data_IF_807507787031
#
_entry.id   IF_807507787031
#
_cell.length_a   1.000
_cell.length_b   1.000
_cell.length_c   1.000
_cell.angle_alpha   90.00
_cell.angle_beta   90.00
_cell.angle_gamma   90.00
#
_symmetry.space_group_name_H-M   'P 1'
#
loop_
_entity.id
_entity.type
_entity.pdbx_description
1 polymer ?
#
# COMPACT_ATOMS: atom_id res chain seq x y z
N UNK A 1 10.08 -1.88 -6.12
CA UNK A 1 10.46 -2.34 -7.27
C UNK A 1 9.16 -3.03 -7.94
N UNK A 2 8.96 -3.18 -8.79
CA UNK A 2 7.57 -3.28 -10.22
C UNK A 2 7.24 -4.80 -9.44
N UNK A 3 8.46 -5.54 -9.56
CA UNK A 3 8.44 -7.13 -9.23
C UNK A 3 7.74 -7.76 -7.84
N UNK A 4 7.87 -7.04 -6.58
CA UNK A 4 7.49 -7.15 -5.44
C UNK A 4 6.05 -6.79 -5.30
N UNK A 5 5.13 -5.30 -6.02
CA UNK A 5 3.90 -5.37 -6.36
C UNK A 5 3.57 -6.25 -7.15
N UNK A 6 3.88 -6.58 -7.84
CA UNK A 6 3.66 -7.67 -9.05
C UNK A 6 3.17 -9.40 -8.23
N UNK A 7 4.34 -9.70 -6.88
CA UNK A 7 4.29 -10.44 -6.45
C UNK A 7 3.30 -10.63 -5.38
N UNK A 8 2.97 -9.18 -4.53
CA UNK A 8 1.34 -8.87 -3.59
C UNK A 8 0.23 -8.55 -4.55
N UNK A 9 0.63 -8.59 -6.06
CA UNK A 9 -1.02 -8.63 -6.57
C UNK A 9 -1.72 -10.09 -6.87
N UNK A 10 -0.19 -11.09 -7.14
CA UNK A 10 -0.64 -12.41 -7.38
C UNK A 10 -1.27 -12.86 -5.87
N UNK A 11 -0.59 -13.04 -4.87
CA UNK A 11 -1.34 -13.11 -3.90
C UNK A 11 -2.52 -12.94 -3.70
N UNK A 12 -3.14 -11.20 -3.55
CA UNK A 12 -4.11 -11.06 -3.41
C UNK A 12 -5.34 -11.60 -4.48
N UNK A 13 -5.13 -11.81 -5.70
CA UNK A 13 -5.53 -12.40 -7.01
C UNK A 13 -6.35 -14.02 -6.61
N UNK A 14 -5.01 -14.58 -5.84
CA UNK A 14 -5.10 -16.04 -5.48
C UNK A 14 -5.91 -16.03 -4.01
N UNK A 15 -6.67 -15.40 -3.32
CA UNK A 15 -7.66 -14.90 -2.56
C UNK A 15 -8.95 -14.57 -3.01
N UNK A 16 -9.23 -14.43 -4.57
CA UNK A 16 -10.09 -14.08 -5.00
C UNK A 16 -10.57 -12.66 -5.04
N UNK A 17 -9.41 -11.66 -4.82
CA UNK A 17 -9.69 -10.30 -4.62
C UNK A 17 -9.65 -9.69 -6.32
N UNK A 18 -9.89 -8.48 -6.70
CA UNK A 18 -9.48 -8.36 -8.15
C UNK A 18 -8.72 -7.11 -8.11
N UNK A 19 -7.78 -7.09 -7.96
CA UNK A 19 -6.74 -5.97 -7.88
C UNK A 19 -6.58 -4.76 -9.11
N UNK A 20 -6.60 -3.63 -8.44
CA UNK A 20 -6.56 -2.47 -8.91
C UNK A 20 -5.58 -1.71 -9.05
N UNK A 21 -4.90 -1.15 -9.29
CA UNK A 21 -3.46 -0.28 -10.00
C UNK A 21 -3.63 0.74 -9.91
N UNK A 22 -3.39 1.81 -8.79
CA UNK A 22 -3.43 3.26 -9.05
C UNK A 22 -2.08 4.39 -9.00
N UNK A 23 -2.23 4.94 -9.10
CA UNK A 23 -0.98 6.15 -9.70
C UNK A 23 -1.64 7.36 -10.45
N UNK A 24 -0.60 8.35 -10.04
CA UNK A 24 -0.61 9.34 -10.93
C UNK A 24 0.00 9.75 -12.28
N UNK A 25 -0.44 10.53 -12.94
CA UNK A 25 0.53 10.86 -14.41
C UNK A 25 1.64 11.04 -14.49
N UNK A 26 2.57 10.89 -13.97
CA UNK A 26 3.88 11.05 -14.27
C UNK A 26 4.69 9.30 -14.85
N UNK A 27 5.35 10.07 -15.87
CA UNK A 27 6.23 9.18 -16.86
C UNK A 27 6.88 7.96 -15.98
N UNK A 28 7.34 8.10 -14.63
CA UNK A 28 7.40 7.45 -13.82
C UNK A 28 7.19 5.94 -13.39
N UNK A 29 5.84 6.82 -13.15
CA UNK A 29 4.88 5.70 -12.22
C UNK A 29 3.62 4.95 -13.72
N UNK A 30 4.23 5.95 -15.02
CA UNK A 30 3.45 5.16 -15.93
C UNK A 30 3.97 3.62 -16.03
N UNK A 31 5.83 3.70 -16.16
CA UNK A 31 6.76 2.79 -16.58
C UNK A 31 6.78 1.73 -15.14
N UNK A 32 6.65 2.43 -14.29
CA UNK A 32 6.00 1.64 -13.01
C UNK A 32 5.19 0.57 -12.72
N UNK A 33 3.92 1.23 -13.39
CA UNK A 33 2.58 0.35 -13.46
C UNK A 33 2.85 -1.01 -14.97
N UNK A 34 3.41 -0.11 -15.71
CA UNK A 34 3.55 -1.12 -16.96
C UNK A 34 4.25 -2.33 -16.83
N UNK A 35 5.24 -1.92 -15.43
CA UNK A 35 6.60 -3.33 -15.21
C UNK A 35 5.53 -4.02 -14.49
N UNK A 36 4.44 -3.30 -13.47
CA UNK A 36 4.24 -4.46 -12.75
C UNK A 36 2.83 -5.21 -13.25
N UNK A 37 2.17 -4.62 -14.30
CA UNK A 37 0.73 -5.49 -15.04
C UNK A 37 1.47 -6.32 -15.55
N UNK A 38 2.84 -6.26 -16.63
CA UNK A 38 3.39 -7.45 -17.00
C UNK A 38 4.01 -8.49 -16.13
N UNK A 39 4.88 -8.13 -15.11
CA UNK A 39 5.30 -9.13 -14.23
C UNK A 39 4.01 -10.11 -13.97
N UNK A 40 2.91 -9.83 -13.42
CA UNK A 40 1.96 -10.35 -13.23
C UNK A 40 0.31 -10.82 -13.95
N UNK A 41 1.08 -11.32 -15.43
CA UNK A 41 -0.46 -10.56 -16.04
C UNK A 41 -1.31 -11.96 -15.44
N UNK A 42 -1.20 -12.89 -14.87
CA UNK A 42 -2.48 -13.92 -14.02
C UNK A 42 -3.23 -13.80 -13.20
N UNK A 43 -2.77 -12.21 -12.65
CA UNK A 43 -3.57 -11.41 -11.88
C UNK A 43 -4.65 -10.24 -12.33
N UNK A 44 -4.29 -10.19 -13.65
CA UNK A 44 -5.83 -9.75 -14.18
C UNK A 44 -5.96 -8.24 -13.84
N UNK A 45 -4.63 -7.59 -13.69
CA UNK A 45 -4.63 -5.87 -12.97
C UNK A 45 -5.32 -5.23 -13.54
N UNK A 46 -6.66 -4.22 -12.90
CA UNK A 46 -7.08 -3.14 -13.65
C UNK A 46 -6.30 -1.86 -13.64
N UNK A 47 -5.54 -1.72 -14.33
CA UNK A 47 -4.92 -0.23 -14.28
C UNK A 47 -5.53 0.53 -14.30
N UNK A 48 -5.65 1.19 -13.64
CA UNK A 48 -6.14 2.98 -13.45
C UNK A 48 -5.37 3.94 -13.13
N UNK A 49 -3.79 3.96 -13.47
CA UNK A 49 -2.70 4.71 -13.34
C UNK A 49 -3.19 5.72 -14.40
N UNK A 50 -2.93 7.37 -13.85
CA UNK A 50 -3.39 8.69 -14.27
C UNK A 50 -4.51 8.93 -14.88
N UNK A 51 -5.53 7.44 -14.82
CA UNK A 51 -7.00 7.91 -15.57
C UNK A 51 -7.78 8.28 -14.43
N UNK A 52 -7.44 8.26 -13.12
CA UNK A 52 -8.58 9.03 -11.87
C UNK A 52 -8.14 10.45 -11.99
N UNK A 53 -9.59 10.94 -11.41
CA UNK A 53 -9.34 13.22 -10.83
C UNK A 53 -8.96 12.58 -9.11
N UNK A 54 -8.65 13.49 -8.66
CA UNK A 54 -8.51 13.93 -7.16
C UNK A 54 -9.88 13.97 -6.55
N UNK A 55 -11.37 14.06 -6.97
CA UNK A 55 -12.21 14.00 -6.91
C UNK A 55 -12.67 12.29 -7.39
N UNK A 56 -12.86 11.67 -8.05
CA UNK A 56 -13.36 10.56 -8.23
C UNK A 56 -12.53 9.62 -7.45
N UNK A 57 -11.10 9.71 -7.14
CA UNK A 57 -10.29 8.66 -5.88
C UNK A 57 -10.80 8.48 -4.70
N UNK A 58 -11.36 9.49 -3.79
CA UNK A 58 -12.13 8.99 -2.25
C UNK A 58 -13.47 7.88 -3.06
N UNK A 59 -14.48 8.55 -3.70
CA UNK A 59 -15.38 7.03 -4.17
C UNK A 59 -14.60 5.85 -4.95
N UNK A 60 -13.43 5.68 -5.25
CA UNK A 60 -12.86 4.76 -6.09
C UNK A 60 -12.35 3.75 -4.49
N UNK A 61 -11.45 4.96 -3.67
CA UNK A 61 -11.07 4.19 -2.46
C UNK A 61 -11.91 3.55 -1.26
N UNK A 62 -13.15 4.07 -0.95
CA UNK A 62 -14.13 3.87 -0.43
C UNK A 62 -14.93 2.68 -1.02
N UNK A 63 -14.34 2.35 -2.41
CA UNK A 63 -14.90 0.98 -3.27
C UNK A 63 -14.16 -0.43 -2.56
N UNK A 64 -13.01 0.11 -2.13
CA UNK A 64 -11.69 -1.17 -2.14
C UNK A 64 -11.72 -1.62 -0.85
N UNK A 65 -11.29 -3.31 -0.76
CA UNK A 65 -11.42 -4.04 0.57
C UNK A 65 -10.14 -3.65 1.31
N UNK A 66 -9.22 -2.91 0.88
CA UNK A 66 -7.78 -2.54 1.66
C UNK A 66 -7.11 -1.82 0.11
N UNK A 67 -6.64 -1.32 0.46
CA UNK A 67 -5.27 -0.43 -0.16
C UNK A 67 -3.78 -0.55 0.38
N UNK A 68 -3.67 -1.10 -0.57
CA UNK A 68 -2.14 -1.03 -0.15
C UNK A 68 -1.15 0.00 -1.14
N UNK A 69 0.04 0.65 -0.12
CA UNK A 69 0.80 1.64 -0.26
C UNK A 69 1.67 2.48 0.10
N UNK A 70 2.71 2.83 -0.38
CA UNK A 70 3.62 3.80 0.89
C UNK A 70 3.14 4.67 1.33
N UNK A 71 3.92 5.93 2.20
CA UNK A 71 3.41 7.53 2.55
C UNK A 71 3.10 8.35 1.69
N UNK A 72 1.88 7.97 0.94
CA UNK A 72 1.19 9.08 -0.28
C UNK A 72 -0.35 9.56 0.10
N UNK A 73 -0.69 10.39 -0.79
CA UNK A 73 -1.69 10.59 -0.43
C UNK A 73 -3.28 10.01 -0.64
N UNK A 74 -3.37 8.86 -1.07
CA UNK A 74 -4.10 7.96 -1.51
C UNK A 74 -4.28 7.57 -0.16
N UNK A 75 -3.09 6.96 0.57
CA UNK A 75 -2.96 6.01 1.59
C UNK A 75 -3.97 6.97 2.83
N UNK A 76 -3.72 8.33 2.79
CA UNK A 76 -4.79 9.28 4.32
C UNK A 76 -5.84 9.31 3.70
N UNK A 77 -6.33 9.72 2.37
CA UNK A 77 -7.73 9.33 1.79
C UNK A 77 -8.84 7.46 2.15
N UNK A 78 -7.91 6.79 1.86
CA UNK A 78 -8.68 5.78 1.77
C UNK A 78 -8.97 5.60 3.58
N UNK A 79 -7.95 6.14 4.71
CA UNK A 79 -8.25 6.34 5.32
C UNK A 79 -9.32 7.30 6.53
N UNK A 80 -9.24 8.06 5.74
CA UNK A 80 -10.41 8.96 5.69
C UNK A 80 -11.93 8.38 5.24
N UNK A 81 -11.92 7.80 3.93
CA UNK A 81 -13.24 6.82 3.94
C UNK A 81 -13.56 5.89 4.47
N UNK A 82 -12.84 5.06 5.26
CA UNK A 82 -12.78 3.95 6.33
C UNK A 82 -12.15 3.05 5.71
N UNK A 83 -11.67 3.23 4.41
CA UNK A 83 -11.14 2.30 4.07
C UNK A 83 -9.63 1.46 4.71
N UNK A 84 -9.35 0.24 5.17
CA UNK A 84 -7.99 -0.03 5.59
C UNK A 84 -6.89 0.15 4.90
N UNK A 85 -5.68 0.12 5.65
CA UNK A 85 -4.48 0.75 4.67
C UNK A 85 -3.42 -0.03 5.12
N UNK A 86 -2.82 -1.20 4.25
CA UNK A 86 -1.77 -1.70 4.82
C UNK A 86 -0.35 -0.41 4.26
N UNK A 87 0.27 0.14 4.79
CA UNK A 87 0.79 1.05 4.46
C UNK A 87 2.70 0.30 4.66
N UNK A 88 3.40 0.93 3.68
CA UNK A 88 4.53 0.60 3.55
C UNK A 88 5.60 1.81 4.15
N UNK A 89 6.44 0.82 5.30
CA UNK A 89 7.40 2.62 5.50
C UNK A 89 8.67 2.37 5.85
N UNK A 90 9.26 2.78 5.45
CA UNK A 90 11.30 3.08 5.90
C UNK A 90 11.54 4.07 5.46
N UNK A 91 11.01 4.75 4.54
CA UNK A 91 11.64 5.97 4.07
C UNK A 91 10.80 7.44 5.02
N UNK A 92 9.88 7.17 5.69
CA UNK A 92 9.09 7.88 6.86
C UNK A 92 8.60 7.15 7.52
N UNK A 93 8.37 7.72 9.03
CA UNK A 93 7.67 6.73 10.25
C UNK A 93 6.16 6.75 10.30
N UNK A 94 5.60 5.73 9.92
CA UNK A 94 4.15 5.39 10.00
C UNK A 94 3.54 6.00 11.26
N UNK A 95 4.33 6.17 12.73
CA UNK A 95 3.86 6.83 14.03
C UNK A 95 3.29 8.51 13.78
N UNK A 96 4.66 8.67 12.53
CA UNK A 96 4.01 10.12 12.41
C UNK A 96 3.12 10.74 11.33
N UNK A 97 3.27 9.81 9.84
CA UNK A 97 2.65 10.17 8.55
C UNK A 97 1.90 9.09 8.01
N UNK A 98 1.58 7.85 9.20
CA UNK A 98 0.85 6.92 8.83
C UNK A 98 -0.36 6.87 8.55
N UNK A 99 -1.46 6.08 7.63
CA UNK A 99 -2.94 6.29 7.48
C UNK A 99 -3.66 5.95 9.30
N UNK A 100 -4.23 7.39 9.82
CA UNK A 100 -4.59 7.03 11.27
C UNK A 100 -5.48 6.01 11.66
N UNK A 101 -6.44 5.85 11.01
CA UNK A 101 -7.15 4.56 11.56
C UNK A 101 -6.57 2.89 11.42
N UNK A 102 -5.16 2.92 10.56
CA UNK A 102 -4.62 1.51 9.91
C UNK A 102 -3.17 1.84 10.37
N UNK A 103 -2.65 2.48 11.86
CA UNK A 103 -1.31 2.37 11.95
C UNK A 103 -0.66 1.10 12.27
N UNK A 104 -1.44 0.32 12.52
CA UNK A 104 -1.65 -1.04 12.95
C UNK A 104 -1.28 -1.98 11.99
N UNK A 105 -1.84 -2.20 10.72
CA UNK A 105 -1.86 -2.72 9.58
C UNK A 105 -0.55 -1.87 8.47
N UNK A 106 0.62 -1.08 9.13
CA UNK A 106 1.96 -0.47 8.54
C UNK A 106 2.93 -1.52 8.62
N UNK A 107 3.68 -1.96 7.64
CA UNK A 107 5.25 -2.62 7.56
C UNK A 107 5.79 -0.91 8.50
N UNK A 108 6.36 -1.33 9.12
CA UNK A 108 7.07 0.04 9.63
C UNK A 108 8.59 -0.57 9.78
N UNK A 109 9.49 0.02 8.91
CA UNK A 109 10.45 -0.02 9.20
C UNK A 109 11.53 1.08 9.48
N UNK A 110 11.04 2.39 9.78
CA UNK A 110 11.53 3.51 9.73
C UNK A 110 12.73 3.21 10.96
N UNK A 111 12.00 2.80 12.06
CA UNK A 111 13.24 2.63 13.45
C UNK A 111 14.49 1.98 12.71
N UNK A 112 14.17 0.72 12.34
CA UNK A 112 15.26 -0.25 12.47
C UNK A 112 16.45 0.45 10.95
N UNK A 113 15.89 1.46 10.14
CA UNK A 113 16.96 1.79 8.86
C UNK A 113 17.39 3.21 9.80
N UNK A 114 16.84 3.62 10.68
CA UNK A 114 17.64 4.98 11.52
C UNK A 114 18.71 4.34 12.20
N UNK A 115 18.54 2.76 12.76
CA UNK A 115 19.74 2.77 13.53
C UNK A 115 20.66 1.60 12.64
N UNK A 116 20.41 1.33 11.65
CA UNK A 116 21.48 0.79 10.45
C UNK A 116 22.03 2.73 9.90
N UNK A 117 21.48 3.05 9.64
CA UNK A 117 22.06 4.36 8.72
C UNK A 117 23.02 5.25 9.70
N UNK A 118 22.14 5.74 11.01
CA UNK A 118 22.62 6.71 12.02
C UNK A 118 23.52 6.40 13.12
N UNK A 119 22.92 4.74 13.26
CA UNK A 119 23.46 4.30 14.62
C UNK A 119 23.18 4.69 15.87
N UNK A 120 21.18 5.20 15.72
CA UNK A 120 20.70 5.75 16.46
C UNK A 120 19.29 5.60 16.09
N UNK A 121 18.74 5.59 17.39
CA UNK A 121 17.44 5.96 17.01
C UNK A 121 16.06 7.13 17.09
N UNK A 122 14.75 6.64 16.34
CA UNK A 122 14.27 8.00 15.62
C UNK A 122 14.03 9.33 16.53
N UNK A 123 14.31 9.08 17.53
CA UNK A 123 13.95 10.36 18.78
C UNK A 123 15.45 10.58 18.99
N UNK A 124 16.44 10.13 18.16
CA UNK A 124 17.73 10.79 18.36
C UNK A 124 18.15 11.31 16.65
N UNK A 125 17.18 11.54 15.77
CA UNK A 125 17.19 12.19 14.70
C UNK A 125 16.02 12.97 14.45
N UNK A 126 16.54 14.44 13.95
CA UNK A 126 15.88 15.43 13.44
C UNK A 126 14.19 14.91 13.32
N UNK A 127 13.33 15.21 13.71
CA UNK A 127 11.90 15.22 13.51
C UNK A 127 11.14 15.71 12.08
N UNK A 128 10.63 14.14 11.83
CA UNK A 128 10.04 14.36 10.16
C UNK A 128 11.13 14.18 9.26
N UNK A 129 12.49 13.73 9.33
CA UNK A 129 13.20 13.34 9.11
C UNK A 129 13.24 12.18 7.74
N UNK A 130 13.13 12.76 6.66
CA UNK A 130 13.16 11.52 5.37
C UNK A 130 14.21 10.60 4.80
N UNK A 131 13.94 9.67 5.23
CA UNK A 131 15.70 8.51 4.35
C UNK A 131 14.99 8.38 3.12
N UNK A 132 16.02 9.39 2.68
CA UNK A 132 15.90 8.96 0.88
C UNK A 132 17.21 8.18 0.61
N UNK A 133 17.53 7.06 0.71
CA UNK A 133 18.48 6.68 -0.08
C UNK A 133 18.26 5.73 -1.14
N UNK A 134 18.89 4.67 -2.62
CA UNK A 134 18.48 3.55 -2.90
C UNK A 134 18.33 2.08 -1.84
N UNK A 135 17.15 1.69 -2.28
CA UNK A 135 17.32 0.42 -1.45
C UNK A 135 16.52 1.04 0.02
N UNK A 136 16.13 2.13 0.71
CA UNK A 136 15.75 2.27 1.56
C UNK A 136 14.59 1.25 2.00
N UNK A 137 13.74 1.32 0.98
CA UNK A 137 12.48 0.42 0.90
C UNK A 137 12.88 -0.87 0.94
N UNK A 138 13.68 -1.79 0.82
CA UNK A 138 14.21 -3.40 0.74
C UNK A 138 13.91 -3.71 1.65
N UNK A 139 13.93 -3.51 2.80
CA UNK A 139 13.08 -3.89 4.30
C UNK A 139 12.01 -4.16 4.42
N UNK A 140 10.81 -3.25 3.59
CA UNK A 140 9.76 -4.31 3.70
C UNK A 140 9.30 -5.08 2.65
N UNK A 141 9.21 -6.21 3.38
CA UNK A 141 9.46 -7.37 2.17
C UNK A 141 8.07 -7.87 1.93
N UNK A 142 8.15 -8.65 0.60
CA UNK A 142 6.90 -9.33 -0.02
C UNK A 142 6.14 -10.13 1.15
N UNK A 143 6.68 -11.21 2.22
CA UNK A 143 6.29 -12.03 3.09
C UNK A 143 5.43 -11.75 3.74
N UNK A 144 6.07 -10.86 4.21
CA UNK A 144 5.31 -9.44 5.56
C UNK A 144 4.32 -8.49 5.04
N UNK A 145 3.70 -7.86 4.14
CA UNK A 145 2.64 -7.62 2.93
C UNK A 145 2.01 -8.26 2.92
N UNK A 146 2.30 -9.72 2.56
CA UNK A 146 1.34 -10.51 2.37
C UNK A 146 0.73 -11.43 3.45
N UNK A 147 1.56 -11.59 4.84
CA UNK A 147 1.15 -11.76 6.09
C UNK A 147 0.23 -10.87 6.74
N UNK A 148 0.19 -9.11 6.07
CA UNK A 148 -0.37 -8.20 6.81
C UNK A 148 -1.59 -8.46 6.22
N UNK A 149 -2.12 -8.73 5.27
CA UNK A 149 -3.38 -9.07 4.20
C UNK A 149 -4.02 -9.85 4.60
N UNK A 150 -3.39 -11.23 4.59
CA UNK A 150 -4.24 -12.52 5.20
C UNK A 150 -4.59 -12.44 6.47
N UNK A 151 -3.99 -11.52 7.28
CA UNK A 151 -4.67 -11.28 8.62
C UNK A 151 -6.19 -10.21 8.59
N UNK A 152 -6.12 -9.07 7.94
CA UNK A 152 -6.11 -8.53 7.54
C UNK A 152 -7.86 -9.26 6.99
N UNK A 153 -7.80 -9.69 6.31
CA UNK A 153 -8.54 -10.57 5.25
C UNK A 153 -9.53 -11.28 6.31
N UNK A 154 -8.76 -11.63 7.44
CA UNK A 154 -9.52 -12.59 8.35
C UNK A 154 -10.08 -12.04 9.93
N UNK A 155 -10.28 -10.58 9.47
CA UNK A 155 -10.49 -9.44 10.61
C UNK A 155 -12.16 -9.34 10.10
N UNK A 156 -13.30 -8.96 10.86
CA UNK A 156 -14.14 -8.42 10.76
C UNK A 156 -14.67 -7.17 9.78
N UNK A 157 -13.03 -6.42 10.28
CA UNK A 157 -13.27 -4.83 9.77
C UNK A 157 -13.05 -5.32 8.05
N UNK A 158 -12.69 -6.32 7.51
CA UNK A 158 -12.51 -6.45 6.27
C UNK A 158 -14.06 -6.68 5.47
N UNK A 159 -14.77 -7.99 6.56
CA UNK A 159 -15.99 -8.21 6.30
C UNK A 159 -17.21 -6.63 6.44
N UNK A 160 -17.26 -5.91 6.80
CA UNK A 160 -17.44 -4.92 7.17
C UNK A 160 -17.33 -3.85 5.60
N UNK A 161 -16.75 -3.70 4.91
CA UNK A 161 -15.27 -2.94 3.90
C UNK A 161 -15.89 -4.20 2.49
N UNK A 162 -16.11 -5.18 2.81
CA UNK A 162 -16.83 -6.08 1.46
C UNK A 162 -17.96 -5.33 0.49
N UNK A 163 -17.69 -4.81 -0.40
CA UNK A 163 -18.93 -4.53 -1.14
C UNK A 163 -19.51 -5.19 -0.85
N UNK A 164 -21.41 -5.08 -0.91
CA UNK A 164 -22.14 -6.41 -0.35
C UNK A 164 -21.99 -7.28 -2.13
N UNK A 165 -21.23 -8.02 -1.88
CA UNK A 165 -21.54 -9.37 -2.79
C UNK A 165 -22.65 -9.24 -3.50
N UNK A 166 -22.74 -8.73 -5.05
CA UNK A 166 -23.55 -8.77 -5.81
C UNK A 166 -24.13 -10.45 -5.81
N UNK A 167 -25.12 -10.88 -5.25
CA UNK A 167 -25.55 -12.38 -5.16
C UNK A 167 -26.13 -11.96 -6.77
N UNK A 168 -25.09 -12.52 -7.80
CA UNK A 168 -25.95 -13.18 -9.17
C UNK A 168 -27.04 -14.29 -8.76
N UNK A 169 -27.91 -14.03 -9.21
CA UNK A 169 -28.91 -15.16 -9.48
C UNK A 169 -28.95 -15.75 -9.87
#
# INVERSE_FOLDING_TARGET
RPERYAAVARHAHRFGLRVVLLGGRSELERQMADAIVAAAPEAGILDLTGKDTLKQLPALLARLTVLIGPDAGPAHLASAVGTPVIGLYAATDARRSGPYRSIHWCANHYAAVCQQRYGKPPEGIAWGRRLEFPGVMDCVTVEEVNTLLDRLLGTPEAERLAPARVRTK
#
